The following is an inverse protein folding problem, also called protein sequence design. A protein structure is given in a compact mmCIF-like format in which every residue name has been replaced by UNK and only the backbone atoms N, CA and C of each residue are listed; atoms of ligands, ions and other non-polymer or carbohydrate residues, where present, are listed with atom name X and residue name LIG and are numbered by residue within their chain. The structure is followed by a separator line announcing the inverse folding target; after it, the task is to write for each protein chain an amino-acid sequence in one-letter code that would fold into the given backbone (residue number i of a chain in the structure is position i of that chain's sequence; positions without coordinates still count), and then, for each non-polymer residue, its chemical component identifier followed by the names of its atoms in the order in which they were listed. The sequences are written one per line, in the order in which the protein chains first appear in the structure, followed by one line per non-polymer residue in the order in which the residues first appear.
data_IF_527969984350
#
_entry.id   IF_527969984350
#
_cell.length_a   1.000
_cell.length_b   1.000
_cell.length_c   1.000
_cell.angle_alpha   90.00
_cell.angle_beta   90.00
_cell.angle_gamma   90.00
#
_symmetry.space_group_name_H-M   'P 1'
#
loop_
_entity.id
_entity.type
_entity.pdbx_description
1 polymer ?
#
# COMPACT_ATOMS: atom_id res chain seq x y z
N UNK A 1 8.52 17.97 13.00
CA UNK A 1 7.13 17.07 12.39
C UNK A 1 7.47 17.49 10.75
N UNK A 2 7.51 16.30 9.97
CA UNK A 2 7.67 16.96 8.62
C UNK A 2 6.39 16.25 7.66
N UNK A 3 5.61 16.77 7.39
CA UNK A 3 4.59 16.11 6.56
C UNK A 3 5.09 15.60 4.87
N UNK A 4 4.52 14.93 4.01
CA UNK A 4 4.02 14.17 2.56
C UNK A 4 3.05 14.02 2.89
N UNK A 5 3.31 13.68 1.40
CA UNK A 5 1.86 13.77 0.98
C UNK A 5 1.99 12.88 -0.58
N UNK A 6 1.17 11.70 -0.57
CA UNK A 6 1.20 10.95 -1.57
C UNK A 6 -0.13 10.04 -2.43
N UNK A 7 -0.18 10.78 -3.46
CA UNK A 7 -1.16 10.68 -4.58
C UNK A 7 -1.52 9.39 -4.41
N UNK A 8 -2.98 8.92 -4.31
CA UNK A 8 -3.18 7.46 -4.79
C UNK A 8 -4.26 7.76 -6.16
N UNK A 9 -3.24 6.79 -7.15
CA UNK A 9 -3.71 6.68 -8.24
C UNK A 9 -4.88 6.13 -8.77
N UNK A 10 -5.34 6.47 -9.66
CA UNK A 10 -6.89 6.04 -10.30
C UNK A 10 -7.39 4.77 -10.24
N UNK A 11 -8.38 4.20 -9.53
CA UNK A 11 -8.58 3.19 -9.28
C UNK A 11 -7.63 1.98 -7.84
N UNK A 12 -7.20 2.91 -7.31
CA UNK A 12 -6.13 2.34 -6.37
C UNK A 12 -6.96 2.34 -4.93
N UNK A 13 -8.07 2.94 -4.51
CA UNK A 13 -8.90 2.98 -3.63
C UNK A 13 -9.14 1.90 -2.95
N UNK A 14 -9.36 0.56 -3.46
CA UNK A 14 -9.69 -0.39 -2.90
C UNK A 14 -8.37 -1.03 -2.14
N UNK A 15 -7.38 -0.50 -2.62
CA UNK A 15 -5.97 -1.38 -2.16
C UNK A 15 -5.43 -0.54 -1.31
N UNK A 16 -5.65 0.18 -0.84
CA UNK A 16 -5.18 1.68 0.21
C UNK A 16 -5.44 0.92 1.66
N UNK A 17 -6.20 0.46 1.60
CA UNK A 17 -6.72 -0.34 3.63
C UNK A 17 -5.54 -1.26 3.56
N UNK A 18 -5.44 -2.28 2.86
CA UNK A 18 -4.65 -3.62 3.15
C UNK A 18 -3.05 -3.16 2.84
N UNK A 19 -2.44 -2.24 2.12
CA UNK A 19 -1.79 -1.48 1.82
C UNK A 19 -1.29 -0.92 2.93
N UNK A 20 -1.85 -0.05 3.72
CA UNK A 20 -1.45 1.06 4.84
C UNK A 20 -1.06 -0.58 6.07
N UNK A 21 -1.87 -1.25 6.35
CA UNK A 21 -1.92 -1.98 7.68
C UNK A 21 -0.30 -3.23 7.50
N UNK A 22 -0.38 -3.43 5.80
CA UNK A 22 0.96 -3.83 6.17
C UNK A 22 2.24 -2.78 5.97
N UNK A 23 2.02 -1.78 5.56
CA UNK A 23 2.90 -0.56 5.51
C UNK A 23 3.27 -0.09 7.07
N UNK A 24 2.08 0.11 7.54
CA UNK A 24 2.25 0.93 9.61
C UNK A 24 2.94 -0.23 10.14
N UNK A 25 2.90 -1.51 9.73
CA UNK A 25 3.70 -2.48 10.62
C UNK A 25 5.24 -2.14 10.24
N UNK A 26 5.78 -1.67 9.02
CA UNK A 26 7.02 -1.58 8.80
C UNK A 26 7.56 -0.02 9.35
N UNK A 27 6.65 1.03 9.37
CA UNK A 27 6.89 2.31 9.33
C UNK A 27 6.07 2.39 10.80
N UNK A 28 6.08 2.31 12.16
CA UNK A 28 5.31 2.45 13.46
C UNK A 28 5.53 3.82 13.72
N UNK A 29 6.46 4.58 13.51
CA UNK A 29 6.71 6.20 13.81
C UNK A 29 6.26 7.08 12.83
N UNK A 30 5.55 6.54 11.63
CA UNK A 30 4.95 6.92 10.86
C UNK A 30 3.70 7.27 11.01
N UNK A 31 2.56 8.32 11.13
CA UNK A 31 1.12 8.00 11.22
C UNK A 31 0.96 9.08 9.61
N UNK A 32 -0.37 8.10 9.09
CA UNK A 32 -0.68 8.06 7.38
C UNK A 32 -2.22 8.13 7.99
N UNK A 33 -2.85 9.19 7.40
CA UNK A 33 -3.77 9.75 7.13
C UNK A 33 -4.43 10.11 5.79
N UNK A 34 -5.77 8.91 5.49
CA UNK A 34 -6.14 9.53 3.74
C UNK A 34 -7.08 10.01 3.99
N UNK A 35 -6.96 11.02 3.10
CA UNK A 35 -7.71 12.31 2.82
C UNK A 35 -8.18 12.40 1.30
N UNK A 36 -9.18 12.10 0.75
CA UNK A 36 -9.68 12.28 -0.51
C UNK A 36 -8.98 11.10 -1.14
N UNK A 37 -7.94 11.59 -2.45
CA UNK A 37 -7.10 10.99 -3.51
C UNK A 37 -5.74 11.23 -3.02
N UNK A 38 -5.81 11.51 -1.51
CA UNK A 38 -4.51 11.44 -1.10
C UNK A 38 -3.85 11.04 0.40
N UNK A 39 -2.59 10.18 0.76
CA UNK A 39 -2.35 9.89 1.81
C UNK A 39 -1.44 10.71 2.12
N UNK A 40 -1.83 11.30 3.88
CA UNK A 40 -0.74 12.36 4.41
C UNK A 40 -0.17 11.81 5.42
N UNK A 41 1.07 11.81 5.39
CA UNK A 41 2.00 10.88 6.22
C UNK A 41 2.70 11.99 6.69
N UNK A 42 3.00 11.51 7.89
CA UNK A 42 3.44 12.70 9.20
C UNK A 42 4.46 11.77 10.00
N UNK A 43 5.73 12.26 10.41
CA UNK A 43 6.99 11.82 11.65
C UNK A 43 7.69 13.00 11.97
N UNK A 44 8.35 12.94 13.05
CA UNK A 44 9.76 13.51 13.39
C UNK A 44 11.13 13.46 12.21
N UNK A 45 10.99 12.31 11.40
CA UNK A 45 12.21 11.80 10.72
C UNK A 45 11.75 12.52 9.05
N UNK A 46 12.79 12.05 8.18
CA UNK A 46 12.61 12.23 6.75
C UNK A 46 11.41 11.06 6.25
N UNK A 47 10.47 11.52 5.44
CA UNK A 47 9.54 10.27 5.08
C UNK A 47 9.45 10.07 3.70
N UNK A 48 10.43 10.14 2.96
CA UNK A 48 11.01 9.89 1.64
C UNK A 48 10.91 8.78 1.55
N UNK A 49 11.94 7.76 2.14
CA UNK A 49 12.07 6.17 2.40
C UNK A 49 10.01 5.77 2.66
N UNK A 50 9.57 6.15 3.62
CA UNK A 50 8.46 5.48 3.95
C UNK A 50 7.43 6.15 2.61
N UNK A 51 7.71 6.97 2.07
CA UNK A 51 6.33 7.46 0.93
C UNK A 51 6.76 6.69 -0.18
N UNK A 52 8.16 6.54 -0.77
CA UNK A 52 8.35 5.56 -1.27
C UNK A 52 8.31 3.94 -1.74
N UNK A 53 8.30 3.29 -0.04
CA UNK A 53 7.20 2.47 0.24
C UNK A 53 6.23 2.16 0.46
N UNK A 54 5.17 3.17 0.43
CA UNK A 54 4.20 3.21 0.48
C UNK A 54 3.65 3.14 -1.00
N UNK A 55 4.25 3.66 -1.99
CA UNK A 55 4.01 3.83 -3.57
C UNK A 55 3.95 2.34 -4.26
N UNK A 56 4.71 1.82 -2.92
CA UNK A 56 5.83 0.20 -3.99
C UNK A 56 4.34 -0.86 -3.29
N UNK A 57 4.09 -0.55 -2.09
CA UNK A 57 3.16 -1.51 -1.60
C UNK A 57 1.54 -1.33 -2.35
N UNK A 58 1.02 -0.29 -2.08
CA UNK A 58 -0.38 0.14 -3.56
C UNK A 58 0.12 -1.01 -4.61
N UNK A 59 1.25 -0.68 -5.55
CA UNK A 59 0.95 -1.20 -6.63
C UNK A 59 0.74 -2.70 -6.52
N UNK A 60 2.22 -2.78 -5.40
CA UNK A 60 2.23 -4.81 -4.84
C UNK A 60 0.96 -5.06 -4.56
N UNK A 61 -0.18 -4.67 -4.00
CA UNK A 61 -1.39 -5.03 -3.47
C UNK A 61 -2.11 -5.12 -4.60
N UNK A 62 -2.20 -3.88 -5.90
CA UNK A 62 -2.88 -4.25 -6.81
C UNK A 62 -2.69 -5.78 -8.00
N UNK A 63 -1.44 -5.78 -7.88
CA UNK A 63 -1.24 -6.74 -8.76
C UNK A 63 -1.34 -8.27 -7.57
N UNK A 64 -1.26 -8.15 -6.63
CA UNK A 64 -1.20 -9.44 -6.05
C UNK A 64 -3.39 -9.51 -5.93
N UNK A 65 -3.84 -8.81 -5.98
CA UNK A 65 -5.52 -8.90 -5.86
C UNK A 65 -5.79 -9.06 -7.10
N UNK A 66 -4.91 -8.80 -8.31
CA UNK A 66 -5.73 -9.33 -9.90
C UNK A 66 -4.92 -10.65 -10.36
N UNK A 67 -4.05 -10.46 -9.96
CA UNK A 67 -3.13 -12.35 -10.14
C UNK A 67 -3.83 -13.05 -8.99
N UNK A 68 -4.53 -12.95 -8.33
CA UNK A 68 -4.94 -14.00 -6.83
C UNK A 68 -5.91 -14.78 -7.78
N UNK A 69 -6.89 -14.30 -8.75
CA UNK A 69 -7.27 -15.42 -9.13
C UNK A 69 -6.63 -17.17 -10.64
N UNK A 70 -5.75 -16.21 -11.07
CA UNK A 70 -5.20 -17.10 -11.73
C UNK A 70 -4.09 -18.33 -10.50
N UNK A 71 -3.46 -17.41 -9.75
CA UNK A 71 -2.86 -18.67 -8.83
C UNK A 71 -3.45 -19.22 -8.13
N UNK A 72 -4.50 -19.10 -7.80
CA UNK A 72 -5.52 -20.15 -7.35
C UNK A 72 -6.16 -21.09 -8.19
N UNK A 73 -6.28 -20.91 -9.01
CA UNK A 73 -6.60 -22.16 -10.55
C UNK A 73 -5.39 -22.72 -10.65
N UNK A 74 -4.02 -22.34 -11.09
CA UNK A 74 -2.93 -22.94 -11.14
C UNK A 74 -2.52 -23.92 -9.83
N UNK A 75 -2.72 -23.65 -8.35
CA UNK A 75 -2.48 -24.15 -7.23
C UNK A 75 -3.41 -25.70 -7.32
N UNK A 76 -5.01 -25.19 -7.78
CA UNK A 76 -6.28 -26.52 -7.91
C UNK A 76 -5.59 -27.44 -9.00
N UNK A 77 -5.08 -27.14 -9.82
CA UNK A 77 -4.54 -27.57 -10.79
C UNK A 77 -3.34 -28.48 -11.03
N UNK A 78 -2.84 -28.07 -9.69
CA UNK A 78 -1.63 -28.91 -9.18
C UNK A 78 -2.09 -29.89 -8.50
N UNK A 79 -2.69 -29.89 -7.56
CA UNK A 79 -3.55 -30.53 -6.56
C UNK A 79 -4.48 -31.95 -6.72
N UNK A 80 -3.97 -31.80 -8.12
CA UNK A 80 -5.11 -32.91 -9.14
C UNK A 80 -3.94 -34.01 -9.13
#
# INVERSE_FOLDING_TARGET
MVLRHVEIPDGFAAYVGPALLRWGYLYPGVRAEVRDNTIVLESDQNLEEPAASLRHQLYRERIYQETLPIRCRLYEGLAR
#
